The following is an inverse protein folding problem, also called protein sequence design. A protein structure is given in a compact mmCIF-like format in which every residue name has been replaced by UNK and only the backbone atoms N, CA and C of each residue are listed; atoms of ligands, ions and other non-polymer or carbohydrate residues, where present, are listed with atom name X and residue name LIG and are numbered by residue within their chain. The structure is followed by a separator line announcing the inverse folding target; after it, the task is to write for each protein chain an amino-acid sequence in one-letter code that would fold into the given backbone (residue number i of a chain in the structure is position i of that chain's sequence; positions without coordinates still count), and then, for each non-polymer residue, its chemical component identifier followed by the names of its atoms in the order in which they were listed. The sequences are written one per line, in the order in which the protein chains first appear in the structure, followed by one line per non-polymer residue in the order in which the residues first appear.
data_IF_624711338926
#
_entry.id   IF_624711338926
#
_cell.length_a   1.000
_cell.length_b   1.000
_cell.length_c   1.000
_cell.angle_alpha   90.00
_cell.angle_beta   90.00
_cell.angle_gamma   90.00
#
_symmetry.space_group_name_H-M   'P 1'
#
loop_
_entity.id
_entity.type
_entity.pdbx_description
1 polymer ?
#
# COMPACT_ATOMS: atom_id res chain seq x y z
N UNK A 1 33.09 22.17 1.22
CA UNK A 1 34.03 20.77 0.88
C UNK A 1 32.61 19.34 1.35
N UNK A 2 32.34 18.96 0.13
CA UNK A 2 31.12 18.07 0.22
C UNK A 2 29.95 17.98 1.60
N UNK A 3 28.58 18.03 1.02
CA UNK A 3 27.72 17.35 1.60
C UNK A 3 27.55 16.19 1.11
N UNK A 4 27.77 15.02 2.49
CA UNK A 4 27.59 13.75 2.10
C UNK A 4 26.48 13.36 2.14
N UNK A 5 25.63 13.39 1.04
CA UNK A 5 24.31 12.56 0.84
C UNK A 5 24.17 11.63 1.80
N UNK A 6 23.72 11.32 3.11
CA UNK A 6 23.49 10.42 3.50
C UNK A 6 22.81 9.37 2.82
N UNK A 7 23.11 8.55 1.72
CA UNK A 7 22.64 7.81 0.61
C UNK A 7 21.87 6.68 1.96
N UNK A 8 19.79 6.88 1.73
CA UNK A 8 19.52 6.12 3.07
C UNK A 8 19.95 4.54 2.00
N UNK A 9 20.21 3.38 2.89
CA UNK A 9 20.29 2.32 2.28
C UNK A 9 19.51 1.78 2.66
N UNK A 10 19.21 1.36 1.37
CA UNK A 10 17.50 1.00 1.11
C UNK A 10 18.13 -0.70 1.35
N UNK A 11 16.78 -1.18 2.44
CA UNK A 11 16.91 -2.04 2.98
C UNK A 11 17.79 -2.01 4.62
N UNK A 12 17.75 -0.76 5.59
CA UNK A 12 17.95 -1.07 7.01
C UNK A 12 16.88 -1.87 7.21
N UNK A 13 16.94 -3.00 8.32
CA UNK A 13 16.10 -3.67 9.29
C UNK A 13 15.55 -2.64 10.40
N UNK A 14 14.63 -2.39 10.04
CA UNK A 14 13.83 -1.99 11.18
C UNK A 14 13.70 -2.72 12.45
N UNK A 15 14.08 -2.73 14.06
CA UNK A 15 14.09 -3.26 14.97
C UNK A 15 12.70 -3.71 14.85
N UNK A 16 11.96 -4.26 14.47
CA UNK A 16 10.77 -5.08 14.62
C UNK A 16 10.76 -5.72 15.35
N UNK A 17 10.30 -5.56 16.83
CA UNK A 17 10.23 -6.24 18.03
C UNK A 17 9.42 -7.64 17.51
N UNK A 18 10.00 -8.99 17.90
CA UNK A 18 9.16 -10.31 17.94
C UNK A 18 8.18 -10.37 18.03
N UNK A 19 7.37 -10.75 17.14
CA UNK A 19 5.33 -10.90 17.07
C UNK A 19 5.10 -9.57 16.56
N UNK A 20 6.00 -8.66 16.06
CA UNK A 20 5.18 -7.43 15.61
C UNK A 20 5.15 -7.61 13.83
N UNK A 21 3.20 -7.28 13.47
CA UNK A 21 3.08 -7.79 12.06
C UNK A 21 3.76 -7.47 10.95
N UNK A 22 3.92 -8.03 10.04
CA UNK A 22 4.74 -7.73 8.96
C UNK A 22 3.98 -7.58 7.78
N UNK A 23 3.95 -6.56 6.92
CA UNK A 23 2.87 -6.66 5.81
C UNK A 23 3.84 -7.25 4.51
N UNK A 24 3.30 -7.80 3.70
CA UNK A 24 3.66 -8.68 2.24
C UNK A 24 3.32 -7.57 1.06
N UNK A 25 4.29 -7.74 0.56
CA UNK A 25 3.58 -6.72 -1.06
C UNK A 25 2.54 -7.99 -1.85
N UNK A 26 1.63 -7.37 -2.12
CA UNK A 26 0.69 -8.52 -3.25
C UNK A 26 1.32 -8.56 -4.49
N UNK A 27 2.28 -7.73 -4.70
CA UNK A 27 2.88 -7.97 -6.03
C UNK A 27 3.83 -9.57 -6.27
N UNK A 28 5.20 -8.59 -5.61
CA UNK A 28 6.22 -9.40 -5.04
C UNK A 28 6.12 -10.72 -4.09
N UNK A 29 5.44 -10.57 -2.97
CA UNK A 29 5.20 -11.54 -1.90
C UNK A 29 6.52 -11.85 -0.99
N UNK A 30 6.96 -10.13 -1.38
CA UNK A 30 7.79 -9.88 -0.33
C UNK A 30 7.51 -8.92 0.88
N UNK A 31 8.14 -9.15 1.41
CA UNK A 31 8.04 -8.04 3.01
C UNK A 31 8.14 -6.95 2.55
N UNK A 32 7.64 -5.63 3.37
CA UNK A 32 7.21 -4.66 2.69
C UNK A 32 8.58 -3.33 3.93
N UNK A 33 9.48 -2.89 3.22
CA UNK A 33 10.08 -2.40 3.43
C UNK A 33 10.00 -0.86 4.20
N UNK A 34 9.39 -0.49 2.42
CA UNK A 34 8.91 1.33 2.12
C UNK A 34 7.85 0.61 1.24
N UNK A 35 7.06 1.53 1.96
CA UNK A 35 5.75 1.65 0.97
C UNK A 35 5.88 2.41 -0.28
N UNK A 36 5.10 2.24 -1.61
CA UNK A 36 4.54 3.15 -2.45
C UNK A 36 3.36 3.60 -2.81
N UNK A 37 2.90 4.60 -2.98
CA UNK A 37 1.71 5.15 -3.11
C UNK A 37 1.26 5.48 -4.24
N UNK A 38 0.46 5.26 -5.14
CA UNK A 38 -0.05 5.53 -6.82
C UNK A 38 -0.66 6.79 -6.51
N UNK A 39 -0.34 7.82 -7.08
CA UNK A 39 -1.04 8.93 -8.08
C UNK A 39 -1.93 8.56 -9.16
N UNK A 40 -3.34 8.98 -9.19
CA UNK A 40 -4.61 9.71 -8.53
C UNK A 40 -5.23 8.07 -7.75
N UNK A 41 -5.11 7.04 -7.99
CA UNK A 41 -5.73 6.03 -7.38
C UNK A 41 -5.33 5.84 -6.28
N UNK A 42 -4.60 6.25 -5.56
CA UNK A 42 -3.54 5.77 -3.97
C UNK A 42 -3.79 4.17 -3.88
N UNK A 43 -3.23 3.27 -4.77
CA UNK A 43 -3.01 2.09 -4.62
C UNK A 43 -1.59 1.84 -3.82
N UNK A 44 -1.22 0.83 -2.93
CA UNK A 44 -0.19 0.62 -2.23
C UNK A 44 0.33 -0.50 -2.35
N UNK A 45 1.85 -0.59 -2.74
CA UNK A 45 2.87 -1.51 -2.76
C UNK A 45 4.08 -1.59 -1.95
N UNK A 46 5.04 -2.70 -2.27
CA UNK A 46 6.05 -1.65 -2.03
C UNK A 46 7.30 -0.89 -3.10
N UNK A 47 8.02 -0.13 -2.42
CA UNK A 47 8.28 0.91 -3.22
C UNK A 47 8.73 0.64 -4.64
N UNK A 48 9.30 -0.69 -4.70
CA UNK A 48 9.88 -0.94 -5.90
C UNK A 48 8.59 -1.31 -7.13
N UNK A 49 7.56 -1.93 -6.64
CA UNK A 49 6.60 -2.59 -7.28
C UNK A 49 5.78 -1.31 -7.48
N UNK A 50 5.66 -0.44 -6.94
CA UNK A 50 5.21 0.76 -6.94
C UNK A 50 5.66 1.36 -8.36
N UNK A 51 7.36 1.61 -8.49
CA UNK A 51 8.03 2.56 -9.08
C UNK A 51 7.94 1.35 -10.83
N UNK A 52 7.80 0.22 -10.72
CA UNK A 52 7.32 -0.38 -11.78
C UNK A 52 6.27 -0.35 -12.90
N UNK A 53 5.17 0.53 -12.41
CA UNK A 53 3.77 0.89 -12.82
C UNK A 53 2.68 0.16 -13.75
N UNK A 54 3.47 -0.84 -13.70
CA UNK A 54 2.54 -1.79 -14.55
C UNK A 54 1.57 -2.97 -13.64
N UNK A 55 1.47 -2.57 -12.69
CA UNK A 55 0.67 -3.14 -11.98
C UNK A 55 -0.67 -2.74 -11.44
N UNK A 56 -0.49 -1.42 -11.42
CA UNK A 56 -1.72 -0.77 -11.45
C UNK A 56 -2.84 -0.70 -12.57
N UNK A 57 -4.05 -1.37 -12.58
CA UNK A 57 -4.76 -0.92 -13.33
C UNK A 57 -5.19 0.64 -13.87
N UNK A 58 -5.19 0.95 -13.11
CA UNK A 58 -5.20 2.52 -13.45
C UNK A 58 -3.96 3.76 -14.28
N UNK A 59 -4.39 4.60 -15.44
CA UNK A 59 -2.73 5.14 -15.24
C UNK A 59 -2.41 6.24 -13.62
N UNK A 60 -1.26 5.82 -13.61
CA UNK A 60 -0.44 6.51 -12.50
C UNK A 60 0.76 7.54 -12.70
N UNK A 61 0.15 8.74 -12.20
CA UNK A 61 0.94 9.97 -12.65
C UNK A 61 2.37 9.97 -11.99
N UNK A 62 2.24 9.62 -10.32
CA UNK A 62 3.75 9.60 -9.83
C UNK A 62 3.56 8.73 -8.48
N UNK A 63 4.94 7.90 -8.15
CA UNK A 63 4.78 7.51 -6.87
C UNK A 63 5.26 8.45 -6.22
N UNK A 64 4.41 7.94 -4.76
CA UNK A 64 4.72 8.83 -3.29
C UNK A 64 5.46 8.16 -2.47
N UNK A 65 6.73 8.17 -1.84
CA UNK A 65 7.12 7.24 -0.28
C UNK A 65 6.49 7.74 0.36
N UNK A 66 6.33 6.77 1.09
CA UNK A 66 5.38 6.74 2.28
C UNK A 66 6.77 6.47 3.60
N UNK A 67 7.04 7.04 4.42
CA UNK A 67 7.86 6.79 5.20
C UNK A 67 7.61 5.96 6.32
N UNK A 68 8.11 5.02 7.31
CA UNK A 68 8.05 4.58 8.16
C UNK A 68 7.53 5.21 9.17
N UNK A 69 7.50 6.10 9.46
CA UNK A 69 7.08 6.98 10.77
C UNK A 69 6.22 7.34 11.19
N UNK A 70 5.08 7.42 9.25
CA UNK A 70 4.21 8.23 9.06
C UNK A 70 3.17 7.49 9.24
N UNK A 71 3.09 6.41 9.41
CA UNK A 71 2.17 5.26 9.19
C UNK A 71 0.87 5.08 8.58
N UNK A 72 0.50 4.24 7.57
CA UNK A 72 -0.11 3.50 6.34
C UNK A 72 -1.76 2.74 7.09
N UNK A 73 -2.58 3.86 6.69
CA UNK A 73 -3.71 2.58 6.62
C UNK A 73 -4.23 1.84 5.10
N UNK A 74 -3.88 0.62 5.10
CA UNK A 74 -4.69 -0.36 3.40
C UNK A 74 -5.81 -0.51 3.63
N UNK A 75 -6.86 -0.52 2.08
CA UNK A 75 -7.97 -1.01 2.61
C UNK A 75 -7.44 -2.65 1.86
N UNK A 76 -8.29 -3.10 2.85
CA UNK A 76 -8.00 -4.66 1.71
C UNK A 76 -9.03 -5.09 0.37
N UNK A 77 -10.45 -4.14 0.68
CA UNK A 77 -10.95 -4.65 -0.35
C UNK A 77 -10.14 -4.30 -2.16
N UNK A 78 -8.99 -2.66 -1.64
CA UNK A 78 -9.08 -2.00 -2.75
C UNK A 78 -7.39 -1.91 -3.15
N UNK A 79 -6.94 -1.87 -1.82
CA UNK A 79 -5.22 -1.72 -1.96
C UNK A 79 -4.80 -0.34 -1.53
N UNK A 80 -6.08 0.22 -1.82
CA UNK A 80 -5.38 1.94 -1.47
C UNK A 80 -4.96 2.60 -0.12
N UNK A 81 -4.19 3.17 0.03
CA UNK A 81 -3.20 3.68 1.30
C UNK A 81 -4.00 4.90 1.61
N UNK A 82 -4.05 5.18 3.10
CA UNK A 82 -4.64 6.57 3.56
C UNK A 82 -3.67 6.92 4.63
N UNK A 83 -3.93 8.20 5.33
CA UNK A 83 -2.88 8.67 5.71
C UNK A 83 -3.82 8.59 7.61
N UNK A 84 -4.90 8.04 7.37
CA UNK A 84 -5.93 8.63 8.71
C UNK A 84 -6.64 6.94 8.81
N UNK A 85 -7.14 6.23 10.13
CA UNK A 85 -8.15 5.33 10.33
C UNK A 85 -9.81 5.82 9.82
N UNK A 86 -9.13 7.48 10.15
CA UNK A 86 -11.04 8.05 9.72
C UNK A 86 -11.04 7.83 7.72
N UNK A 87 -10.20 8.04 7.24
CA UNK A 87 -10.13 8.12 5.71
C UNK A 87 -10.09 7.07 5.37
N UNK A 88 -9.91 6.23 6.01
CA UNK A 88 -9.86 4.19 5.59
C UNK A 88 -11.48 3.81 5.56
N UNK A 89 -12.17 4.66 7.05
CA UNK A 89 -12.82 3.96 7.73
C UNK A 89 -14.25 4.62 6.71
N UNK A 90 -13.97 5.59 6.50
CA UNK A 90 -15.15 6.26 4.89
C UNK A 90 -14.92 6.03 3.24
N UNK A 91 -13.91 5.47 3.37
CA UNK A 91 -13.39 4.49 2.15
C UNK A 91 -13.96 3.26 1.77
N UNK A 92 -14.10 2.47 3.21
CA UNK A 92 -14.86 1.20 3.08
C UNK A 92 -16.08 1.34 3.28
N UNK A 93 -16.64 2.40 4.08
CA UNK A 93 -18.04 2.42 3.86
C UNK A 93 -18.87 2.82 2.12
N UNK A 94 -18.18 3.19 1.42
CA UNK A 94 -18.23 3.67 0.55
C UNK A 94 -18.33 2.20 -0.39
N UNK A 95 -16.97 1.63 -0.60
CA UNK A 95 -16.97 0.65 -0.82
C UNK A 95 -17.93 -0.30 -0.77
N UNK A 96 -18.46 -0.71 0.47
CA UNK A 96 -19.40 -2.14 1.33
C UNK A 96 -20.77 -1.35 0.22
N UNK A 97 -20.80 -0.21 0.08
CA UNK A 97 -22.03 0.50 -0.65
C UNK A 97 -22.22 0.02 -2.43
N UNK A 98 -20.89 0.13 -2.82
CA UNK A 98 -20.80 0.09 -4.52
C UNK A 98 -20.84 -1.81 -4.34
N UNK A 99 -20.48 -2.31 -3.68
CA UNK A 99 -20.35 -4.03 -3.81
C UNK A 99 -21.87 -4.50 -3.59
N UNK A 100 -22.26 -3.57 -2.26
CA UNK A 100 -23.66 -4.18 -2.01
C UNK A 100 -24.63 -3.81 -3.34
N UNK A 101 -24.58 -2.67 -4.27
CA UNK A 101 -25.50 -2.37 -5.26
C UNK A 101 -24.79 -3.17 -6.52
N UNK A 102 -23.61 -4.12 -6.39
CA UNK A 102 -23.78 -4.67 -7.52
C UNK A 102 -23.32 -6.10 -6.98
N UNK A 103 -24.28 -7.04 -6.89
CA UNK A 103 -23.92 -8.32 -6.47
C UNK A 103 -23.29 -9.11 -7.08
N UNK A 104 -22.77 -9.12 -8.46
CA UNK A 104 -22.43 -10.08 -9.29
C UNK A 104 -21.16 -10.82 -9.38
N UNK A 105 -20.23 -11.00 -7.87
CA UNK A 105 -19.22 -11.63 -7.30
C UNK A 105 -19.67 -12.25 -6.48
N UNK A 106 -20.27 -13.28 -6.85
CA UNK A 106 -20.86 -14.47 -5.84
C UNK A 106 -19.31 -15.07 -5.03
N UNK A 107 -19.13 -15.05 -3.97
CA UNK A 107 -18.05 -15.55 -3.14
C UNK A 107 -17.58 -16.74 -4.00
N UNK A 108 -16.09 -17.25 -4.88
CA UNK A 108 -15.94 -18.64 -5.37
C UNK A 108 -16.18 -19.18 -4.20
N UNK A 109 -16.80 -20.86 -4.66
CA UNK A 109 -16.74 -21.55 -3.03
C UNK A 109 -15.73 -21.48 -2.29
N UNK A 110 -15.18 -21.77 -1.67
CA UNK A 110 -13.93 -22.44 -0.86
C UNK A 110 -14.06 -23.70 -1.25
N UNK A 111 -12.86 -24.35 -1.96
CA UNK A 111 -12.69 -25.71 -1.50
C UNK A 111 -11.97 -26.10 -0.21
#
# INVERSE_FOLDING_TARGET
MAQKDAQAQIGQLHNRATGSKTHFCISCNFPVAVYGRTWPCLHTYCLSCASDLDKCRTDVARVERIPCEQGLFISPATLQGFKTEQELAEHARQVKTNIAAHPALTPVAAR
#
